data_IF_768144280460
#
_entry.id   IF_768144280460
#
_cell.length_a   1.000
_cell.length_b   1.000
_cell.length_c   1.000
_cell.angle_alpha   90.00
_cell.angle_beta   90.00
_cell.angle_gamma   90.00
#
_symmetry.space_group_name_H-M   'P 1'
#
loop_
_entity.id
_entity.type
_entity.pdbx_description
1 polymer ?
#
# COMPACT_ATOMS: atom_id res chain seq x y z
N UNK A 1 9.30 38.99 13.31
CA UNK A 1 10.83 38.36 13.67
C UNK A 1 11.44 37.32 14.34
N UNK A 2 10.59 36.30 14.71
CA UNK A 2 11.18 35.28 15.98
C UNK A 2 12.07 34.45 15.96
N UNK A 3 13.61 34.74 16.20
CA UNK A 3 14.19 33.78 16.06
C UNK A 3 14.15 33.20 17.50
N UNK A 4 13.03 31.53 17.36
CA UNK A 4 13.59 30.26 18.12
C UNK A 4 14.99 30.11 17.64
N UNK A 5 15.98 30.11 18.77
CA UNK A 5 17.09 29.67 19.66
C UNK A 5 16.30 28.24 19.68
N UNK A 6 17.51 27.44 18.17
CA UNK A 6 16.92 26.16 18.23
C UNK A 6 17.51 25.65 19.49
N UNK A 7 17.25 24.97 20.28
CA UNK A 7 17.23 23.83 21.38
C UNK A 7 18.18 22.55 20.61
N UNK A 8 19.69 22.64 21.14
CA UNK A 8 20.49 21.70 20.48
C UNK A 8 19.71 20.38 20.71
N UNK A 9 19.40 19.06 20.49
CA UNK A 9 18.87 18.14 20.85
C UNK A 9 19.98 17.02 20.32
N UNK A 10 20.59 16.29 21.62
CA UNK A 10 20.91 15.29 21.69
C UNK A 10 21.08 14.14 21.17
N UNK A 11 20.41 13.79 19.83
CA UNK A 11 19.63 12.75 18.81
C UNK A 11 21.28 11.85 18.45
N UNK A 12 21.32 10.61 18.77
CA UNK A 12 22.66 10.01 18.60
C UNK A 12 21.59 9.12 17.40
N UNK A 13 20.91 8.66 17.28
CA UNK A 13 20.46 7.71 15.98
C UNK A 13 18.88 8.83 15.94
N UNK A 14 18.88 8.39 14.30
CA UNK A 14 17.31 9.00 13.65
C UNK A 14 17.31 8.01 12.56
N UNK A 15 15.86 7.28 12.63
CA UNK A 15 15.11 6.54 11.78
C UNK A 15 13.98 6.40 10.92
N UNK A 16 14.41 6.48 9.86
CA UNK A 16 13.36 6.72 8.65
C UNK A 16 12.86 5.98 8.06
N UNK A 17 11.53 5.71 7.94
CA UNK A 17 10.86 4.32 7.53
C UNK A 17 9.82 4.78 6.80
N UNK A 18 9.69 4.49 5.23
CA UNK A 18 8.89 4.19 4.33
C UNK A 18 9.20 6.02 3.21
N UNK A 19 10.55 6.09 3.23
CA UNK A 19 11.45 7.31 3.12
C UNK A 19 10.96 7.80 1.39
N UNK A 20 10.35 6.81 0.53
CA UNK A 20 10.07 7.23 -0.24
C UNK A 20 8.70 7.75 -0.75
N UNK A 21 7.81 7.66 0.29
CA UNK A 21 6.64 8.43 1.10
C UNK A 21 6.92 9.53 1.83
N UNK A 22 7.85 10.12 2.82
CA UNK A 22 8.42 10.56 3.62
C UNK A 22 8.68 11.86 2.70
N UNK A 23 9.64 11.59 1.58
CA UNK A 23 10.05 12.73 0.92
C UNK A 23 9.11 13.16 -0.43
N UNK A 24 7.83 12.70 -0.20
CA UNK A 24 6.90 13.39 -1.20
C UNK A 24 6.41 14.19 -0.32
N UNK A 25 6.53 14.55 1.25
CA UNK A 25 5.84 15.45 1.79
C UNK A 25 6.78 16.61 2.04
N UNK A 26 6.33 17.20 1.44
CA UNK A 26 7.37 19.46 1.68
C UNK A 26 7.58 19.28 3.05
N UNK A 27 6.31 19.07 3.88
CA UNK A 27 6.51 19.58 5.30
C UNK A 27 7.66 18.27 6.08
N UNK A 28 7.75 17.40 5.61
CA UNK A 28 8.56 16.50 6.05
C UNK A 28 10.36 16.98 5.96
N UNK A 29 10.91 17.47 4.41
CA UNK A 29 12.07 17.95 4.17
C UNK A 29 12.24 19.25 4.79
N UNK A 30 11.01 20.00 5.59
CA UNK A 30 11.27 20.80 6.34
C UNK A 30 11.67 20.47 7.63
N UNK A 31 11.19 19.28 7.95
CA UNK A 31 11.29 18.60 9.07
C UNK A 31 12.61 18.30 9.95
N UNK A 32 13.20 17.63 8.75
CA UNK A 32 14.44 16.93 8.52
C UNK A 32 15.52 17.86 8.34
N UNK A 33 15.36 19.35 7.72
CA UNK A 33 16.36 20.07 7.64
C UNK A 33 16.85 20.47 9.22
N UNK A 34 15.25 20.57 9.59
CA UNK A 34 15.35 21.35 11.06
C UNK A 34 15.99 20.18 12.21
N UNK A 35 15.90 19.12 12.29
CA UNK A 35 16.15 18.20 13.34
C UNK A 35 18.10 17.87 12.81
N UNK A 36 18.23 17.96 11.48
CA UNK A 36 20.03 18.07 10.76
C UNK A 36 20.24 19.21 12.01
N UNK A 37 20.02 20.35 11.84
CA UNK A 37 20.60 21.62 11.97
C UNK A 37 20.86 21.97 13.40
N UNK A 38 19.29 20.81 14.05
CA UNK A 38 19.47 20.73 15.95
C UNK A 38 20.52 19.57 16.37
N UNK A 39 21.01 18.61 15.37
CA UNK A 39 21.69 17.57 15.62
C UNK A 39 23.04 17.63 15.97
N UNK A 40 24.04 16.36 16.93
CA UNK A 40 25.18 16.38 16.49
C UNK A 40 25.72 16.18 15.23
N UNK A 41 26.96 16.57 15.06
CA UNK A 41 27.87 15.79 13.56
C UNK A 41 27.86 14.39 13.45
N UNK A 42 28.10 13.86 14.79
CA UNK A 42 28.17 12.63 15.15
C UNK A 42 26.77 11.34 14.68
N UNK A 43 25.50 12.10 14.75
CA UNK A 43 24.25 11.60 14.31
C UNK A 43 24.39 10.41 13.19
N UNK A 44 23.92 9.48 13.92
CA UNK A 44 23.61 8.12 13.02
C UNK A 44 22.44 8.31 12.06
N UNK A 45 22.27 8.61 10.68
CA UNK A 45 20.43 8.35 10.15
C UNK A 45 20.64 7.14 9.26
N UNK A 46 19.44 6.61 9.30
CA UNK A 46 18.91 5.15 8.81
C UNK A 46 17.55 5.31 7.93
N UNK A 47 18.09 5.55 6.63
CA UNK A 47 16.79 5.17 6.14
C UNK A 47 15.74 4.08 5.13
N UNK A 48 14.97 3.87 5.76
CA UNK A 48 14.21 2.50 5.48
C UNK A 48 13.10 2.61 4.35
N UNK A 49 13.24 2.29 3.10
CA UNK A 49 12.30 1.56 2.47
C UNK A 49 11.64 0.91 1.66
N UNK A 50 10.76 0.32 1.60
CA UNK A 50 10.16 -0.97 0.83
C UNK A 50 10.43 -0.53 -0.85
N UNK A 51 10.94 0.59 -1.35
CA UNK A 51 11.22 0.84 -2.86
C UNK A 51 12.62 1.97 -2.82
N UNK A 52 13.58 2.11 -3.87
CA UNK A 52 14.47 3.19 -3.88
C UNK A 52 14.81 3.76 -5.15
N UNK A 53 13.35 4.50 -5.43
CA UNK A 53 13.83 5.26 -6.49
C UNK A 53 14.75 6.08 -7.08
N UNK A 54 15.04 6.30 -8.15
CA UNK A 54 16.43 6.83 -8.49
C UNK A 54 16.47 8.43 -8.11
N UNK A 55 15.10 9.33 -7.59
CA UNK A 55 14.68 10.70 -7.62
C UNK A 55 15.02 10.41 -5.96
N UNK A 56 14.44 9.64 -5.28
CA UNK A 56 14.56 9.43 -3.87
C UNK A 56 15.57 9.42 -3.50
N UNK A 57 16.74 8.60 -4.06
CA UNK A 57 18.26 7.98 -3.63
C UNK A 57 19.06 9.67 -3.73
N UNK A 58 18.71 10.12 -4.97
CA UNK A 58 19.20 11.40 -5.51
C UNK A 58 19.51 12.86 -3.84
N UNK A 59 17.81 12.83 -3.94
CA UNK A 59 17.61 13.49 -2.99
C UNK A 59 18.37 13.43 -1.45
N UNK A 60 17.83 11.86 -1.35
CA UNK A 60 19.04 11.39 0.12
C UNK A 60 20.65 11.61 0.14
N UNK A 61 20.92 11.56 -1.25
CA UNK A 61 22.52 11.77 -1.29
C UNK A 61 22.91 12.96 -1.22
N UNK A 62 21.77 14.01 -1.74
CA UNK A 62 22.37 15.55 -1.78
C UNK A 62 22.13 16.00 -0.18
N UNK A 63 21.16 15.53 0.59
CA UNK A 63 21.63 15.74 2.06
C UNK A 63 22.33 14.93 3.02
N UNK A 64 22.45 13.94 2.82
CA UNK A 64 23.63 13.21 3.40
C UNK A 64 24.68 12.30 2.07
N UNK A 65 25.81 13.39 1.86
CA UNK A 65 26.44 13.01 0.85
C UNK A 65 27.10 11.38 1.03
N UNK A 66 27.76 10.89 2.42
CA UNK A 66 28.26 9.92 2.50
C UNK A 66 27.20 8.89 2.89
N UNK A 67 26.31 8.83 2.54
CA UNK A 67 25.48 7.66 2.42
C UNK A 67 25.52 6.67 1.80
N UNK A 68 25.75 5.26 2.37
CA UNK A 68 25.92 4.30 2.14
C UNK A 68 24.47 3.10 2.04
N UNK A 69 24.26 2.88 0.76
CA UNK A 69 23.27 1.97 -0.03
C UNK A 69 23.45 0.79 0.69
N UNK A 70 22.79 0.18 1.39
CA UNK A 70 22.63 -1.37 1.71
C UNK A 70 21.20 -1.96 0.55
N UNK A 71 21.89 -2.91 0.23
CA UNK A 71 20.73 -3.95 -0.86
C UNK A 71 20.99 -5.11 -0.16
N UNK A 72 20.38 -6.27 -0.51
CA UNK A 72 20.58 -7.50 -0.95
C UNK A 72 20.10 -8.66 -1.60
N UNK A 73 20.10 -9.71 -1.64
CA UNK A 73 19.00 -10.49 -2.66
C UNK A 73 18.05 -10.63 -1.70
N UNK A 74 16.15 -10.16 -2.61
CA UNK A 74 15.18 -10.23 -1.72
C UNK A 74 14.75 -8.67 -1.38
N UNK A 75 15.81 -7.68 -0.77
CA UNK A 75 15.60 -6.66 -0.71
C UNK A 75 14.88 -5.96 -1.74
N UNK A 76 13.56 -4.75 -1.04
CA UNK A 76 13.06 -4.26 -2.25
C UNK A 76 12.09 -5.63 -3.14
N UNK A 77 12.03 -6.61 -3.00
CA UNK A 77 11.30 -7.84 -3.48
C UNK A 77 9.89 -8.18 -2.98
N UNK A 78 8.57 -8.60 -3.58
CA UNK A 78 7.77 -9.10 -3.15
C UNK A 78 8.24 -10.17 -2.19
N UNK A 79 7.64 -10.64 -1.33
CA UNK A 79 7.76 -12.36 -0.62
C UNK A 79 7.43 -13.42 -1.83
N UNK A 80 8.40 -14.32 -1.86
CA UNK A 80 8.18 -15.53 -2.57
C UNK A 80 6.67 -16.39 -2.29
N UNK A 81 6.01 -16.22 -1.32
CA UNK A 81 5.00 -16.73 -1.19
C UNK A 81 3.67 -15.63 -1.69
N UNK A 82 4.00 -14.61 -2.02
CA UNK A 82 2.75 -13.92 -2.79
C UNK A 82 2.74 -14.41 -4.43
N UNK A 83 1.16 -15.08 -4.47
CA UNK A 83 0.45 -15.54 -5.58
C UNK A 83 -0.07 -14.29 -6.41
N UNK A 84 0.62 -13.10 -7.41
CA UNK A 84 -0.25 -12.44 -8.29
C UNK A 84 -1.09 -12.85 -9.36
N UNK A 85 -1.97 -12.12 -9.57
CA UNK A 85 -3.21 -12.60 -10.16
C UNK A 85 -3.79 -11.22 -10.82
N UNK A 86 -3.40 -11.47 -11.87
CA UNK A 86 -3.91 -10.17 -12.92
C UNK A 86 -5.28 -10.95 -13.34
N UNK A 87 -6.27 -9.69 -13.54
CA UNK A 87 -7.64 -9.90 -13.03
C UNK A 87 -8.05 -8.20 -14.57
N UNK A 88 -8.57 -8.89 -15.63
CA UNK A 88 -8.31 -8.11 -16.72
C UNK A 88 -10.16 -7.57 -16.56
N UNK A 89 -10.40 -6.11 -16.27
CA UNK A 89 -11.76 -5.87 -16.12
C UNK A 89 -12.06 -4.72 -17.46
N UNK A 90 -11.57 -4.76 -18.07
CA UNK A 90 -11.82 -3.83 -19.40
C UNK A 90 -12.61 -4.60 -19.96
N UNK A 91 -13.60 -5.25 -19.38
CA UNK A 91 -14.91 -5.44 -20.30
C UNK A 91 -14.60 -6.03 -22.01
N UNK A 92 -15.80 -6.81 -22.14
CA UNK A 92 -16.28 -6.45 -23.91
C UNK A 92 -17.03 -5.35 -24.23
N UNK A 93 -16.69 -4.84 -25.25
CA UNK A 93 -17.45 -3.87 -25.85
C UNK A 93 -16.68 -2.37 -26.29
N UNK A 94 -17.55 -1.96 -26.68
CA UNK A 94 -16.60 -0.02 -27.96
C UNK A 94 -17.13 0.69 -26.67
N UNK A 95 -17.56 0.80 -25.89
CA UNK A 95 -17.61 2.07 -25.00
C UNK A 95 -16.80 1.82 -23.53
N UNK A 96 -15.94 2.19 -23.21
CA UNK A 96 -15.12 1.89 -22.43
C UNK A 96 -14.97 3.47 -21.46
N UNK A 97 -15.76 3.50 -20.28
CA UNK A 97 -16.13 4.46 -19.70
C UNK A 97 -15.79 4.13 -17.93
N UNK A 98 -15.47 5.15 -16.67
CA UNK A 98 -15.25 4.79 -15.90
C UNK A 98 -16.25 3.63 -15.30
N UNK A 99 -17.74 4.19 -15.30
CA UNK A 99 -19.09 3.55 -14.72
C UNK A 99 -18.59 2.16 -15.31
N UNK A 100 -18.35 1.67 -16.28
CA UNK A 100 -18.54 0.41 -16.74
C UNK A 100 -17.00 -0.43 -16.30
N UNK A 101 -15.88 0.40 -16.07
CA UNK A 101 -15.13 -0.11 -15.47
C UNK A 101 -15.04 -0.48 -14.16
N UNK A 102 -15.46 0.70 -13.39
CA UNK A 102 -16.04 0.14 -11.66
C UNK A 102 -17.24 -0.91 -11.81
N UNK A 103 -18.26 -1.14 -12.70
CA UNK A 103 -19.03 -2.38 -12.74
C UNK A 103 -18.09 -3.73 -12.99
N UNK A 104 -17.31 -3.83 -13.87
CA UNK A 104 -16.31 -4.86 -14.11
C UNK A 104 -15.98 -5.81 -13.18
N UNK A 105 -15.35 -4.65 -12.53
CA UNK A 105 -14.68 -4.68 -11.01
C UNK A 105 -15.28 -5.13 -9.90
N UNK A 106 -16.13 -4.30 -9.73
CA UNK A 106 -17.79 -4.93 -9.07
C UNK A 106 -17.90 -6.30 -9.02
N UNK A 107 -17.98 -6.84 -10.54
CA UNK A 107 -18.38 -8.83 -10.61
C UNK A 107 -17.42 -9.24 -10.23
N UNK A 108 -16.37 -8.88 -10.56
CA UNK A 108 -14.97 -9.63 -10.56
C UNK A 108 -14.36 -9.76 -8.75
N UNK A 109 -14.84 -8.82 -8.19
CA UNK A 109 -14.66 -8.66 -6.50
C UNK A 109 -15.65 -9.66 -5.92
N UNK A 110 -17.13 -9.42 -6.41
CA UNK A 110 -18.00 -10.49 -6.10
C UNK A 110 -17.72 -11.88 -5.75
N UNK A 111 -17.23 -12.16 -7.27
CA UNK A 111 -16.81 -13.52 -7.74
C UNK A 111 -15.40 -14.04 -6.77
N UNK A 112 -14.45 -13.18 -6.42
CA UNK A 112 -13.61 -13.03 -5.78
C UNK A 112 -13.81 -13.55 -4.43
N UNK A 113 -14.99 -13.19 -3.36
CA UNK A 113 -15.44 -13.02 -2.21
C UNK A 113 -15.90 -14.12 -1.92
N UNK A 114 -17.17 -14.37 -3.23
CA UNK A 114 -17.86 -15.36 -2.96
C UNK A 114 -16.82 -16.96 -3.38
N UNK A 115 -16.05 -16.92 -4.27
CA UNK A 115 -15.91 -18.87 -5.12
C UNK A 115 -14.21 -18.76 -4.36
N UNK A 116 -13.59 -17.52 -3.55
CA UNK A 116 -12.84 -17.95 -3.01
C UNK A 116 -12.37 -17.20 -1.61
N UNK A 117 -13.43 -17.72 -0.29
CA UNK A 117 -13.91 -16.67 1.06
C UNK A 117 -12.93 -17.16 1.55
N UNK A 118 -12.04 -16.60 2.46
CA UNK A 118 -10.71 -16.04 3.31
C UNK A 118 -10.89 -15.29 4.49
N UNK A 119 -10.18 -15.98 5.40
CA UNK A 119 -10.39 -15.12 6.85
C UNK A 119 -10.31 -13.31 6.50
N UNK A 120 -9.14 -13.12 6.11
CA UNK A 120 -8.73 -11.62 6.07
C UNK A 120 -8.28 -11.23 4.51
N UNK A 121 -9.29 -9.95 3.79
CA UNK A 121 -9.02 -9.69 2.87
C UNK A 121 -8.81 -7.97 3.41
N UNK A 122 -7.74 -7.47 2.33
CA UNK A 122 -7.46 -5.92 2.54
C UNK A 122 -8.00 -5.67 0.92
N UNK A 123 -9.06 -4.74 0.42
CA UNK A 123 -9.12 -3.84 -0.15
C UNK A 123 -9.00 -2.49 -0.64
N UNK A 124 -7.82 -2.17 -1.64
CA UNK A 124 -7.06 -1.02 -1.83
C UNK A 124 -7.82 0.10 -3.03
N UNK A 125 -8.20 0.95 -2.41
CA UNK A 125 -9.01 1.55 -3.21
C UNK A 125 -8.05 3.10 -3.63
N UNK A 126 -7.71 4.11 -4.61
CA UNK A 126 -6.98 5.17 -4.77
C UNK A 126 -7.89 6.43 -4.22
N UNK A 127 -9.03 6.35 -4.28
CA UNK A 127 -9.93 7.76 -4.41
C UNK A 127 -11.14 6.75 -2.56
N UNK A 128 -11.20 7.84 -2.10
CA UNK A 128 -12.29 7.61 -0.65
C UNK A 128 -13.60 7.53 -1.20
N UNK A 129 -14.28 8.00 -2.42
CA UNK A 129 -14.97 7.75 -3.25
C UNK A 129 -15.45 6.03 -3.72
N UNK A 130 -14.38 5.78 -3.80
CA UNK A 130 -14.05 4.29 -4.71
C UNK A 130 -14.18 3.34 -3.42
N UNK A 131 -13.95 3.70 -2.61
CA UNK A 131 -14.24 2.73 -0.63
C UNK A 131 -15.28 2.75 -0.37
N UNK A 132 -16.18 3.83 -0.55
CA UNK A 132 -17.54 4.05 -0.43
C UNK A 132 -18.60 3.35 -0.95
N UNK A 133 -18.07 3.26 -2.71
CA UNK A 133 -19.10 2.10 -3.43
C UNK A 133 -18.65 1.05 -3.61
N UNK A 134 -17.60 0.74 -3.10
CA UNK A 134 -17.17 -0.48 -2.70
C UNK A 134 -17.63 -1.53 -1.67
N UNK A 135 -17.55 -0.85 -0.51
CA UNK A 135 -18.63 -0.75 0.71
C UNK A 135 -19.91 -1.20 0.67
N UNK A 136 -20.57 -0.18 0.03
CA UNK A 136 -22.03 -0.56 -0.59
C UNK A 136 -22.56 -1.54 -1.58
N UNK A 137 -20.89 -2.13 -2.49
CA UNK A 137 -21.57 -3.16 -2.67
C UNK A 137 -21.03 -4.40 -2.25
N UNK A 138 -20.37 -4.73 -1.13
CA UNK A 138 -20.45 -5.54 -0.59
C UNK A 138 -21.11 -5.48 0.60
N UNK A 139 -21.90 -4.79 1.13
CA UNK A 139 -22.98 -4.72 1.97
C UNK A 139 -24.36 -4.89 1.57
N UNK A 140 -24.76 -4.69 0.25
CA UNK A 140 -25.57 -5.58 -0.57
C UNK A 140 -25.30 -6.80 -1.25
N UNK A 141 -24.17 -7.49 -1.16
CA UNK A 141 -24.17 -8.89 -1.45
C UNK A 141 -24.12 -9.55 -0.17
N UNK A 142 -23.83 -9.46 1.28
CA UNK A 142 -23.93 -9.67 2.66
C UNK A 142 -25.00 -8.58 3.13
N UNK A 143 -26.53 -8.79 3.05
CA UNK A 143 -27.44 -7.61 3.59
C UNK A 143 -27.32 -8.11 5.26
N UNK A 144 -26.96 -9.16 5.73
CA UNK A 144 -27.34 -9.91 6.96
C UNK A 144 -25.99 -9.69 7.51
N UNK A 145 -24.95 -9.48 6.67
CA UNK A 145 -23.51 -9.49 7.41
C UNK A 145 -23.47 -11.36 8.05
N UNK A 146 -24.13 -12.14 7.84
CA UNK A 146 -23.70 -13.12 8.38
C UNK A 146 -22.33 -14.34 7.79
N UNK A 147 -21.95 -13.69 6.66
CA UNK A 147 -20.22 -14.39 6.31
C UNK A 147 -19.35 -13.49 6.23
N UNK A 148 -20.04 -12.22 5.81
CA UNK A 148 -18.92 -11.22 5.20
C UNK A 148 -18.75 -9.56 6.52
N UNK A 149 -18.14 -9.24 6.89
CA UNK A 149 -18.02 -7.78 7.61
C UNK A 149 -16.87 -6.87 7.24
N UNK A 150 -17.14 -5.93 6.97
CA UNK A 150 -16.73 -4.81 6.12
C UNK A 150 -16.29 -3.61 7.08
N UNK A 151 -14.83 -3.63 6.95
CA UNK A 151 -14.48 -2.80 7.99
C UNK A 151 -13.50 -1.26 6.92
N UNK A 152 -14.31 0.00 6.39
CA UNK A 152 -13.97 0.83 6.22
C UNK A 152 -12.99 1.43 6.92
N UNK A 153 -11.62 2.12 6.21
CA UNK A 153 -10.78 2.30 6.90
C UNK A 153 -10.35 3.54 5.94
N UNK A 154 -10.73 4.95 5.88
CA UNK A 154 -10.47 6.11 5.04
C UNK A 154 -10.41 7.21 6.07
N UNK A 155 -9.86 8.20 4.94
CA UNK A 155 -9.64 9.72 6.63
C UNK A 155 -11.18 10.43 6.38
N UNK A 156 -12.17 10.01 5.73
CA UNK A 156 -13.19 10.40 5.52
C UNK A 156 -13.77 9.94 6.91
N UNK A 157 -13.68 8.80 7.83
CA UNK A 157 -14.27 8.39 8.73
C UNK A 157 -13.47 8.67 10.06
N UNK A 158 -14.36 9.02 11.30
CA UNK A 158 -13.99 9.57 12.49
C UNK A 158 -12.32 8.88 13.02
N UNK A 159 -11.62 9.21 13.31
CA UNK A 159 -10.82 8.46 13.76
C UNK A 159 -10.17 7.10 14.84
N UNK A 160 -11.69 7.70 15.55
CA UNK A 160 -12.54 6.48 16.15
C UNK A 160 -13.04 5.45 15.82
N UNK A 161 -13.46 5.26 14.46
CA UNK A 161 -14.23 4.81 13.56
C UNK A 161 -13.31 3.60 12.96
N UNK A 162 -12.04 4.87 12.66
CA UNK A 162 -10.89 4.14 12.14
C UNK A 162 -10.47 3.05 12.90
N UNK A 163 -10.23 3.43 14.21
CA UNK A 163 -9.11 2.68 15.39
C UNK A 163 -10.08 1.39 15.44
N UNK A 164 -11.24 1.64 15.21
CA UNK A 164 -12.37 0.65 15.96
C UNK A 164 -11.58 -0.84 15.16
N UNK A 165 -12.45 -0.14 13.60
CA UNK A 165 -12.45 -1.18 12.52
C UNK A 165 -11.02 -1.76 12.41
N UNK A 166 -9.51 -1.14 12.73
CA UNK A 166 -8.39 -1.86 12.27
C UNK A 166 -8.20 -2.40 13.52
N UNK A 167 -8.54 -2.08 14.96
CA UNK A 167 -8.23 -2.98 15.83
C UNK A 167 -8.99 -4.88 15.64
N UNK A 168 -10.17 -4.47 15.41
CA UNK A 168 -11.20 -5.73 14.81
C UNK A 168 -10.60 -5.88 13.46
N UNK A 169 -10.06 -5.41 12.33
CA UNK A 169 -9.04 -6.68 11.60
C UNK A 169 -8.02 -6.85 12.24
N UNK A 170 -7.14 -6.68 12.94
CA UNK A 170 -5.63 -7.19 13.34
C UNK A 170 -5.94 -8.12 14.45
N UNK A 171 -6.59 -8.16 14.91
CA UNK A 171 -6.95 -8.97 16.54
C UNK A 171 -7.80 -9.71 16.38
N UNK A 172 -8.94 -9.88 15.07
CA UNK A 172 -10.11 -11.11 15.10
C UNK A 172 -9.09 -11.89 14.27
N UNK A 173 -9.30 -13.34 14.45
CA UNK A 173 -9.36 -14.66 13.83
C UNK A 173 -10.79 -15.23 13.58
N UNK A 174 -11.40 -14.69 12.82
CA UNK A 174 -13.04 -15.12 12.23
C UNK A 174 -12.88 -16.62 12.43
N UNK A 175 -13.89 -17.74 12.29
CA UNK A 175 -13.75 -18.75 12.02
C UNK A 175 -15.06 -18.71 11.54
N UNK A 176 -15.31 -19.35 10.14
CA UNK A 176 -16.29 -19.46 8.82
C UNK A 176 -16.91 -17.48 8.59
N UNK A 177 -16.40 -16.62 9.17
CA UNK A 177 -16.41 -15.54 8.27
C UNK A 177 -15.19 -14.87 8.02
N UNK A 178 -15.80 -14.00 6.95
CA UNK A 178 -15.04 -12.87 6.32
C UNK A 178 -14.44 -11.95 6.56
N UNK A 179 -13.17 -11.07 6.68
CA UNK A 179 -13.13 -9.80 7.29
C UNK A 179 -12.49 -8.98 5.84
N UNK A 180 -13.10 -8.11 5.55
CA UNK A 180 -12.87 -7.04 4.82
C UNK A 180 -12.05 -5.73 4.94
N UNK A 181 -11.29 -5.57 4.88
CA UNK A 181 -10.85 -4.14 5.03
C UNK A 181 -10.88 -3.47 3.95
N UNK A 182 -11.52 -2.32 3.88
CA UNK A 182 -11.27 -1.23 2.63
C UNK A 182 -11.27 0.28 2.36
N UNK A 183 -9.84 0.12 2.02
CA UNK A 183 -8.61 1.63 2.74
C UNK A 183 -8.45 2.08 1.71
N UNK A 184 -7.61 3.31 1.37
CA UNK A 184 -6.91 4.16 1.17
C UNK A 184 -5.70 4.01 1.81
N UNK A 185 -4.61 4.21 0.68
CA UNK A 185 -2.86 4.12 0.89
C UNK A 185 -2.65 5.37 2.46
N UNK A 186 -3.35 6.23 2.07
CA UNK A 186 -2.86 7.42 3.19
C UNK A 186 -3.41 7.08 4.75
N UNK A 187 -4.13 5.94 4.96
CA UNK A 187 -5.05 5.95 6.11
C UNK A 187 -4.18 4.51 6.87
N UNK A 188 -3.28 3.95 5.31
CA UNK A 188 -2.93 2.56 6.01
C UNK A 188 -1.58 2.21 6.17
N UNK A 189 -1.23 3.47 5.99
CA UNK A 189 0.82 3.85 6.33
C UNK A 189 1.20 3.67 7.52
N UNK A 190 1.91 3.44 7.80
CA UNK A 190 2.32 2.73 8.96
C UNK A 190 1.73 1.44 9.96
N UNK A 191 0.86 1.15 8.86
CA UNK A 191 -0.21 -0.30 9.71
C UNK A 191 0.34 -1.39 9.62
N UNK A 192 0.55 -2.43 10.53
CA UNK A 192 0.43 -3.59 10.19
C UNK A 192 -0.62 -4.67 10.59
N UNK A 193 -0.82 -4.87 9.15
CA UNK A 193 -1.71 -6.25 9.46
C UNK A 193 -1.23 -7.45 9.75
N UNK A 194 -1.17 -8.14 10.28
CA UNK A 194 -1.02 -9.78 10.81
C UNK A 194 -1.97 -10.54 9.80
N UNK A 195 -1.69 -11.63 9.36
CA UNK A 195 -2.35 -12.39 8.45
C UNK A 195 -3.90 -12.27 7.73
N UNK A 196 -2.59 -11.61 6.67
CA UNK A 196 -3.84 -10.96 5.86
C UNK A 196 -3.19 -12.70 4.15
N UNK A 197 -4.45 -13.08 3.90
CA UNK A 197 -4.71 -13.68 2.98
C UNK A 197 -4.86 -13.27 1.86
N UNK A 198 -5.57 -12.27 1.72
CA UNK A 198 -5.99 -11.68 -0.24
C UNK A 198 -5.84 -10.30 0.21
N UNK A 199 -5.27 -9.38 -0.72
CA UNK A 199 -4.91 -8.28 -0.87
C UNK A 199 -5.52 -8.09 -2.41
N UNK A 200 -6.36 -7.01 -2.23
CA UNK A 200 -7.35 -6.62 -3.78
C UNK A 200 -6.70 -5.50 -4.08
N UNK A 201 -6.12 -5.25 -4.94
CA UNK A 201 -5.73 -3.54 -5.83
C UNK A 201 -7.01 -3.29 -6.64
N UNK A 202 -8.27 -3.19 -6.30
CA UNK A 202 -9.65 -2.60 -6.59
C UNK A 202 -9.32 -1.34 -7.65
N UNK A 203 -8.49 -0.51 -7.22
CA UNK A 203 -7.99 0.51 -8.05
C UNK A 203 -6.47 0.14 -8.18
N UNK A 204 -5.94 0.20 -9.72
CA UNK A 204 -4.69 0.11 -9.66
C UNK A 204 -3.60 1.51 -9.11
N UNK A 205 -2.70 0.70 -8.81
CA UNK A 205 -1.87 1.84 -8.33
C UNK A 205 -1.10 2.94 -8.64
N UNK A 206 -0.58 4.31 -8.28
CA UNK A 206 -0.37 5.04 -9.36
C UNK A 206 1.11 4.91 -9.99
N UNK A 207 1.84 4.12 -8.83
CA UNK A 207 3.32 3.75 -8.98
C UNK A 207 3.49 2.93 -8.44
N UNK A 208 5.11 2.15 -8.95
CA UNK A 208 5.29 0.74 -8.58
C UNK A 208 6.00 0.80 -7.16
N UNK A 209 6.08 2.07 -6.41
CA UNK A 209 6.29 1.75 -5.02
C UNK A 209 5.08 1.61 -3.98
N UNK A 210 3.54 2.45 -4.51
CA UNK A 210 2.99 1.91 -4.13
C UNK A 210 2.46 0.63 -4.19
N UNK A 211 2.36 0.08 -5.52
CA UNK A 211 2.52 -1.68 -5.84
C UNK A 211 2.80 -2.43 -4.72
N UNK A 212 4.11 -2.58 -4.53
CA UNK A 212 4.79 -3.11 -3.98
C UNK A 212 4.28 -2.90 -2.10
N UNK A 213 3.91 -1.87 -1.68
CA UNK A 213 3.96 -1.31 -0.21
C UNK A 213 2.06 -2.03 -0.71
N UNK A 214 1.13 -1.97 -1.06
CA UNK A 214 0.13 -2.58 -1.39
C UNK A 214 -0.43 -4.10 -1.36
N UNK A 215 0.67 -4.79 -1.72
CA UNK A 215 0.46 -6.29 -2.36
C UNK A 215 1.74 -6.80 -1.19
N UNK A 216 2.64 -6.17 -0.71
CA UNK A 216 3.27 -6.53 0.73
C UNK A 216 2.70 -6.91 1.74
N UNK A 217 1.26 -6.24 1.83
CA UNK A 217 0.19 -6.53 2.76
C UNK A 217 0.22 -7.91 3.37
N UNK A 218 0.29 -8.52 2.42
CA UNK A 218 0.03 -10.22 2.30
C UNK A 218 1.61 -10.73 2.43
N UNK A 219 1.55 -12.35 2.69
CA UNK A 219 2.93 -13.25 2.47
C UNK A 219 3.90 -12.84 3.27
N UNK A 220 3.26 -12.24 4.36
CA UNK A 220 4.12 -11.57 5.69
C UNK A 220 4.88 -12.95 6.47
N UNK A 221 6.32 -12.62 6.82
CA UNK A 221 7.08 -13.65 7.58
C UNK A 221 7.38 -14.79 6.61
N UNK A 222 8.34 -15.22 8.04
CA UNK A 222 8.90 -16.30 7.02
C UNK A 222 8.20 -17.41 6.85
N UNK A 223 8.25 -17.96 5.39
CA UNK A 223 7.11 -19.13 4.73
C UNK A 223 5.46 -18.34 4.78
N UNK A 224 5.36 -17.67 4.63
CA UNK A 224 4.09 -17.06 4.99
C UNK A 224 3.99 -17.11 3.27
N UNK A 225 1.97 -17.47 3.17
CA UNK A 225 1.86 -17.25 1.81
C UNK A 225 0.43 -16.17 1.81
N UNK A 226 0.12 -15.88 0.66
CA UNK A 226 -0.88 -14.64 0.19
C UNK A 226 -1.16 -14.38 -1.32
N UNK A 227 -2.20 -13.95 -1.58
CA UNK A 227 -2.53 -13.75 -2.73
C UNK A 227 -3.23 -12.36 -2.93
N UNK A 228 -2.41 -11.68 -3.88
CA UNK A 228 -2.73 -10.13 -4.68
C UNK A 228 -3.31 -10.58 -5.64
N UNK A 229 -4.79 -9.77 -5.87
CA UNK A 229 -5.35 -9.65 -6.91
C UNK A 229 -5.50 -8.18 -7.80
N UNK A 230 -4.93 -7.92 -8.67
CA UNK A 230 -4.91 -7.02 -9.38
C UNK A 230 -5.64 -6.33 -10.64
N UNK A 231 -6.40 -6.02 -9.85
CA UNK A 231 -7.46 -5.30 -10.89
C UNK A 231 -7.43 -3.99 -11.80
N UNK A 232 -7.49 -4.54 -13.46
CA UNK A 232 -6.71 -3.20 -14.51
C UNK A 232 -7.79 -3.17 -15.23
N UNK A 233 -7.62 -2.17 -15.97
CA UNK A 233 -8.47 -1.55 -17.07
C UNK A 233 -7.59 -1.34 -18.11
N UNK A 234 -8.39 -1.29 -19.29
CA UNK A 234 -7.33 -0.75 -20.54
C UNK A 234 -5.64 -0.69 -20.57
N UNK A 235 -4.88 1.01 -20.85
CA UNK A 235 -4.05 0.70 -20.44
C UNK A 235 -3.15 0.30 -19.41
N UNK A 236 -3.81 -0.33 -18.23
CA UNK A 236 -3.21 -0.65 -17.11
C UNK A 236 -2.72 -1.96 -17.16
N UNK A 237 -3.31 -2.74 -17.96
CA UNK A 237 -2.76 -4.39 -18.59
C UNK A 237 -1.47 -4.27 -18.71
N UNK A 238 -0.63 -3.93 -19.87
CA UNK A 238 0.63 -3.98 -19.99
C UNK A 238 1.40 -3.84 -18.92
N UNK A 239 0.80 -2.51 -18.11
CA UNK A 239 1.77 -1.79 -17.22
C UNK A 239 1.99 -3.06 -16.16
N UNK A 240 0.86 -3.39 -15.49
CA UNK A 240 0.56 -4.54 -14.39
C UNK A 240 1.29 -5.95 -15.05
N UNK A 241 1.54 -6.30 -16.45
CA UNK A 241 2.29 -7.77 -16.57
C UNK A 241 3.43 -7.62 -16.48
N UNK A 242 3.89 -6.10 -17.17
CA UNK A 242 5.78 -5.73 -16.89
C UNK A 242 5.72 -5.24 -15.34
N UNK A 243 5.11 -5.35 -13.88
CA UNK A 243 5.13 -5.18 -13.05
C UNK A 243 5.56 -6.24 -12.62
N UNK A 244 4.41 -7.72 -12.58
CA UNK A 244 4.38 -8.48 -12.31
C UNK A 244 5.69 -9.83 -12.78
N UNK A 245 5.76 -9.99 -14.34
CA UNK A 245 7.34 -10.37 -14.84
C UNK A 245 8.36 -9.92 -13.78
N UNK A 246 8.45 -8.53 -13.95
CA UNK A 246 9.68 -8.25 -12.99
C UNK A 246 9.97 -8.39 -11.61
N UNK A 247 8.74 -8.35 -11.20
CA UNK A 247 8.55 -9.37 -9.72
C UNK A 247 8.84 -11.20 -9.66
N UNK A 248 8.80 -11.39 -10.42
CA UNK A 248 8.44 -13.01 -10.79
C UNK A 248 10.30 -13.20 -10.82
N UNK A 249 10.85 -12.43 -11.77
CA UNK A 249 12.16 -12.23 -11.75
C UNK A 249 13.21 -11.86 -11.25
N UNK A 250 12.80 -11.19 -9.90
CA UNK A 250 13.35 -10.50 -8.31
C UNK A 250 13.98 -9.33 -9.21
N UNK A 251 13.19 -8.20 -9.94
CA UNK A 251 14.21 -7.25 -10.68
C UNK A 251 13.28 -5.87 -9.76
N UNK A 252 14.63 -4.74 -9.61
CA UNK A 252 13.69 -3.84 -8.70
C UNK A 252 12.90 -2.98 -10.13
N UNK A 253 11.55 -2.72 -9.37
CA UNK A 253 10.48 -2.08 -9.84
C UNK A 253 10.80 -0.27 -10.51
N UNK A 254 11.89 0.03 -9.53
CA UNK A 254 12.27 1.29 -10.18
C UNK A 254 12.14 2.15 -11.71
N UNK A 255 12.00 1.00 -12.40
CA UNK A 255 12.34 1.08 -14.15
C UNK A 255 11.40 1.13 -14.35
N UNK A 256 10.39 1.19 -13.79
CA UNK A 256 8.56 0.97 -14.28
C UNK A 256 8.04 2.24 -13.79
N UNK A 257 7.49 3.11 -15.13
CA UNK A 257 6.90 4.05 -15.47
C UNK A 257 5.26 3.85 -14.50
N UNK A 258 5.11 5.04 -14.04
CA UNK A 258 3.90 5.40 -13.45
C UNK A 258 2.68 5.14 -14.08
N UNK A 259 1.69 4.85 -13.21
CA UNK A 259 0.51 4.50 -14.25
C UNK A 259 -0.11 5.52 -15.06
N UNK A 260 0.13 6.68 -14.92
CA UNK A 260 -0.35 8.01 -15.92
C UNK A 260 0.38 9.12 -16.07
#
# INVERSE_FOLDING_TARGET
MVKRKGSKINVINAVFDEVDILFNDEDFKVALQCLIDSSPVVTQYLFVTATLPVEIYNRLVEFFPDTKVIMGPGMHHISSGLEEVLVDCSGEGTFKTPDTAFLNKKTALLKLVEESPVSKTIVFCNKIETCRKVENVLKRFDRKGTHVRILPFHAALAQETRLINMKEFTHSQPRGDSLILVCTDRASRGIDFAGVDHVVLFDFPRDPSEYVRRVGRTARGAGGKGKAFIFVVGKQVPLARKIIERNQKGHPLHEVPAAF
#
